data_IF_814453954934
#
_entry.id   IF_814453954934
#
_cell.length_a   1.000
_cell.length_b   1.000
_cell.length_c   1.000
_cell.angle_alpha   90.00
_cell.angle_beta   90.00
_cell.angle_gamma   90.00
#
_symmetry.space_group_name_H-M   'P 1'
#
loop_
_entity.id
_entity.type
_entity.pdbx_description
1 polymer ?
#
# COMPACT_ATOMS: atom_id res chain seq x y z
N UNK A 1 0.61 14.19 -2.07
CA UNK A 1 0.11 12.80 -1.79
C UNK A 1 0.26 11.94 -3.19
N UNK A 2 -0.50 10.99 -2.69
CA UNK A 2 -0.27 9.55 -3.88
C UNK A 2 -1.16 10.23 -5.30
N UNK A 3 -2.38 10.57 -5.03
CA UNK A 3 -2.92 11.49 -5.91
C UNK A 3 -2.57 12.41 -6.67
N UNK A 4 -2.00 12.94 -6.07
CA UNK A 4 -1.35 14.38 -6.73
C UNK A 4 0.10 14.11 -7.79
N UNK A 5 0.68 12.91 -7.49
CA UNK A 5 1.32 12.22 -8.06
C UNK A 5 1.20 10.97 -8.82
N UNK A 6 -0.24 10.96 -9.65
CA UNK A 6 -0.74 9.98 -10.13
C UNK A 6 0.05 9.70 -12.08
N UNK A 7 0.13 10.88 -12.26
CA UNK A 7 0.64 10.39 -13.17
C UNK A 7 2.09 10.25 -13.66
N UNK A 8 2.89 10.51 -12.46
CA UNK A 8 4.06 10.03 -11.88
C UNK A 8 3.74 7.88 -12.19
N UNK A 9 3.37 7.58 -11.37
CA UNK A 9 2.81 6.66 -10.94
C UNK A 9 2.78 5.53 -12.22
N UNK A 10 1.68 6.24 -12.95
CA UNK A 10 1.86 6.25 -14.68
C UNK A 10 2.12 5.35 -15.25
N UNK A 11 3.71 6.86 -15.23
CA UNK A 11 4.59 6.15 -16.00
C UNK A 11 5.94 6.22 -15.93
N UNK A 12 5.62 5.96 -14.76
CA UNK A 12 6.91 5.82 -13.96
C UNK A 12 8.38 4.52 -14.12
N UNK A 13 8.25 3.89 -15.26
CA UNK A 13 9.01 3.12 -15.95
C UNK A 13 9.81 3.94 -16.74
N UNK A 14 8.64 4.11 -17.56
CA UNK A 14 9.50 5.24 -18.33
C UNK A 14 10.25 6.25 -18.29
N UNK A 15 9.70 6.92 -16.84
CA UNK A 15 10.28 8.25 -16.46
C UNK A 15 12.11 7.60 -15.74
N UNK A 16 11.67 6.86 -15.34
CA UNK A 16 12.90 5.93 -14.25
C UNK A 16 13.98 5.30 -15.32
N UNK A 17 13.41 4.96 -16.29
CA UNK A 17 14.39 3.95 -17.81
C UNK A 17 15.43 5.43 -18.37
N UNK A 18 14.99 6.72 -18.06
CA UNK A 18 15.07 7.72 -19.08
C UNK A 18 16.04 9.06 -17.79
N UNK A 19 15.57 8.71 -16.62
CA UNK A 19 16.57 9.68 -15.93
C UNK A 19 17.38 9.08 -14.15
N UNK A 20 18.18 9.05 -14.33
CA UNK A 20 19.00 8.39 -12.88
C UNK A 20 18.62 9.10 -12.03
N UNK A 21 18.62 10.29 -12.00
CA UNK A 21 18.54 11.18 -10.22
C UNK A 21 16.86 10.69 -9.79
N UNK A 22 16.40 10.55 -10.97
CA UNK A 22 14.99 10.39 -10.63
C UNK A 22 14.83 9.16 -9.70
N UNK A 23 15.17 8.18 -10.55
CA UNK A 23 15.64 6.42 -10.08
C UNK A 23 15.87 6.70 -8.80
N UNK A 24 17.68 7.58 -8.40
CA UNK A 24 17.54 7.42 -6.91
C UNK A 24 17.04 8.15 -6.34
N UNK A 25 16.27 9.11 -6.32
CA UNK A 25 15.11 9.86 -5.54
C UNK A 25 14.08 8.73 -5.48
N UNK A 26 13.37 8.03 -6.51
CA UNK A 26 12.57 7.45 -6.00
C UNK A 26 12.48 6.00 -5.25
N UNK A 27 14.21 5.09 -5.66
CA UNK A 27 14.43 4.20 -4.68
C UNK A 27 14.69 4.59 -2.98
N UNK A 28 15.50 6.02 -2.65
CA UNK A 28 15.27 6.65 -1.65
C UNK A 28 14.23 6.52 -0.57
N UNK A 29 12.89 7.15 -1.47
CA UNK A 29 11.50 6.99 -0.96
C UNK A 29 11.39 5.62 -0.45
N UNK A 30 11.43 4.42 -1.32
CA UNK A 30 10.43 3.14 -1.52
C UNK A 30 11.67 2.10 -0.14
N UNK A 31 12.62 2.85 -0.22
CA UNK A 31 13.51 2.56 1.19
C UNK A 31 13.03 3.17 2.59
N UNK A 32 13.39 4.38 2.58
CA UNK A 32 12.14 5.11 3.75
C UNK A 32 10.78 4.47 3.90
N UNK A 33 10.00 3.91 3.13
CA UNK A 33 8.39 3.92 2.87
C UNK A 33 8.95 2.32 3.80
N UNK A 34 9.46 1.54 3.20
CA UNK A 34 9.67 0.33 3.56
C UNK A 34 10.45 0.29 4.91
N UNK A 35 10.69 1.05 5.61
CA UNK A 35 11.20 0.86 6.65
C UNK A 35 10.65 1.44 7.83
N UNK A 36 9.97 2.45 7.66
CA UNK A 36 8.83 2.99 8.15
C UNK A 36 7.60 1.98 8.81
N UNK A 37 7.09 1.14 7.23
CA UNK A 37 6.33 0.00 7.21
C UNK A 37 6.61 -1.11 8.40
N UNK A 38 8.16 -1.57 8.17
CA UNK A 38 8.82 -2.31 8.83
C UNK A 38 8.92 -2.21 10.53
N UNK A 39 9.05 -0.91 10.73
CA UNK A 39 9.57 -0.11 12.21
C UNK A 39 7.67 -0.09 12.77
N UNK A 40 6.39 -0.04 12.23
CA UNK A 40 5.55 0.15 12.39
C UNK A 40 4.86 -1.36 12.90
N UNK A 41 5.53 -2.76 11.65
CA UNK A 41 4.65 -4.21 11.87
C UNK A 41 5.81 -4.42 13.53
N UNK A 42 7.25 -4.29 13.31
CA UNK A 42 7.56 -4.90 14.27
C UNK A 42 6.60 -4.62 15.90
N UNK A 43 6.66 -3.10 15.57
CA UNK A 43 5.86 -2.08 17.30
C UNK A 43 4.88 -2.97 17.56
N UNK A 44 3.54 -3.35 16.47
CA UNK A 44 2.60 -3.75 16.61
C UNK A 44 2.93 -5.66 17.30
N UNK A 45 3.87 -6.17 16.71
CA UNK A 45 4.45 -7.38 16.93
C UNK A 45 4.53 -7.51 18.42
N UNK A 46 5.76 -6.52 18.98
CA UNK A 46 6.17 -6.48 20.03
C UNK A 46 5.24 -5.77 21.08
N UNK A 47 4.00 -5.16 20.70
CA UNK A 47 2.95 -4.90 21.45
C UNK A 47 2.16 -5.51 21.95
N UNK A 48 2.17 -7.24 20.95
CA UNK A 48 1.00 -8.23 20.83
C UNK A 48 -0.69 -7.77 19.99
N UNK A 49 -0.23 -6.77 19.58
CA UNK A 49 -1.43 -6.41 18.78
C UNK A 49 -1.30 -7.67 17.32
N UNK A 50 -0.38 -7.82 16.94
CA UNK A 50 -0.25 -8.96 15.66
C UNK A 50 0.70 -9.74 16.14
N UNK A 51 0.65 -11.07 15.31
CA UNK A 51 1.15 -11.98 15.75
C UNK A 51 2.07 -12.50 14.29
N UNK A 52 3.73 -12.23 14.15
CA UNK A 52 4.25 -11.84 13.01
C UNK A 52 5.18 -12.10 13.39
N UNK A 53 6.08 -13.56 12.95
CA UNK A 53 7.25 -14.02 13.25
C UNK A 53 8.34 -12.98 12.12
N UNK A 54 9.64 -12.92 12.65
CA UNK A 54 10.94 -12.23 11.75
C UNK A 54 11.08 -12.59 10.33
N UNK A 55 10.58 -13.89 9.89
CA UNK A 55 10.39 -14.14 8.59
C UNK A 55 9.48 -13.78 7.60
N UNK A 56 8.26 -13.66 8.35
CA UNK A 56 7.51 -12.56 7.84
C UNK A 56 7.51 -11.24 7.74
N UNK A 57 7.97 -10.67 8.57
CA UNK A 57 8.03 -9.52 9.00
C UNK A 57 8.66 -8.57 7.38
N UNK A 58 9.26 -9.14 7.04
CA UNK A 58 10.61 -8.07 5.84
C UNK A 58 9.47 -8.38 4.64
N UNK A 59 8.99 -9.47 4.21
CA UNK A 59 7.99 -9.64 2.90
C UNK A 59 6.68 -9.13 2.97
N UNK A 60 6.43 -9.14 4.14
CA UNK A 60 4.88 -8.57 4.51
C UNK A 60 5.27 -6.77 4.53
N UNK A 61 6.22 -6.46 4.83
CA UNK A 61 6.10 -4.59 4.39
C UNK A 61 6.93 -4.76 3.31
N UNK A 62 7.63 -5.58 2.52
CA UNK A 62 7.47 -5.04 0.91
C UNK A 62 6.54 -5.21 0.52
N UNK A 63 5.46 -5.89 0.33
CA UNK A 63 4.41 -6.28 0.05
C UNK A 63 3.75 -5.11 -0.06
N UNK A 64 3.27 -4.54 1.50
CA UNK A 64 2.89 -3.35 1.88
C UNK A 64 2.99 -2.30 0.68
N UNK A 65 4.36 -2.22 0.59
CA UNK A 65 4.84 -0.66 0.59
C UNK A 65 4.66 -1.16 -1.34
N UNK A 66 4.72 -1.77 -1.59
CA UNK A 66 4.50 -2.28 -3.57
C UNK A 66 3.09 -1.73 -3.79
N UNK A 67 2.47 -2.61 -2.91
CA UNK A 67 1.12 -2.44 -2.77
C UNK A 67 0.41 -0.88 -3.12
N UNK A 68 0.56 -0.63 -2.15
CA UNK A 68 0.61 1.29 -1.74
C UNK A 68 1.02 2.20 -2.70
N UNK A 69 2.39 1.57 -2.73
CA UNK A 69 2.90 2.74 -4.00
C UNK A 69 2.40 2.45 -5.62
N UNK A 70 2.17 1.01 -6.20
CA UNK A 70 1.75 0.93 -7.43
C UNK A 70 0.00 0.87 -7.30
N UNK A 71 -0.70 1.20 -6.45
CA UNK A 71 -1.94 1.02 -6.27
C UNK A 71 -2.86 1.50 -7.34
N UNK A 72 -2.16 2.91 -7.38
CA UNK A 72 -3.10 4.22 -8.38
C UNK A 72 -2.75 3.76 -9.82
N UNK A 73 -1.60 2.88 -10.34
CA UNK A 73 -1.76 2.01 -11.49
C UNK A 73 -2.15 0.83 -12.17
N UNK A 74 -2.68 -0.07 -11.31
CA UNK A 74 -3.33 -0.88 -11.25
C UNK A 74 -4.93 0.12 -11.67
N UNK A 75 -5.44 0.45 -10.53
CA UNK A 75 -6.61 1.24 -10.68
C UNK A 75 -6.70 1.23 -12.25
N UNK A 76 -5.77 2.31 -12.67
CA UNK A 76 -5.85 3.17 -14.08
C UNK A 76 -6.04 2.01 -15.17
N UNK A 77 -4.89 0.77 -15.00
CA UNK A 77 -5.47 0.04 -15.90
C UNK A 77 -6.09 -0.94 -15.84
N UNK A 78 -7.40 -0.75 -14.89
CA UNK A 78 -8.40 -1.96 -14.36
C UNK A 78 -9.71 -0.76 -14.96
N UNK A 79 -9.25 0.20 -14.96
CA UNK A 79 -10.55 1.32 -15.49
C UNK A 79 -9.98 2.51 -16.00
N UNK A 80 -9.35 2.62 -16.91
CA UNK A 80 -8.60 3.88 -17.47
C UNK A 80 -9.77 5.32 -17.81
N UNK A 81 -11.00 4.48 -17.69
CA UNK A 81 -11.44 5.78 -18.18
C UNK A 81 -12.19 6.63 -16.76
N UNK A 82 -12.16 6.02 -15.59
CA UNK A 82 -12.44 7.00 -14.25
C UNK A 82 -11.44 6.81 -13.29
N UNK A 83 -10.23 6.22 -13.59
CA UNK A 83 -8.93 6.21 -12.65
C UNK A 83 -8.49 7.65 -12.62
N UNK A 84 -8.55 8.84 -13.42
CA UNK A 84 -8.15 10.41 -13.07
C UNK A 84 -9.43 10.76 -12.80
N UNK A 85 -10.96 10.56 -12.72
CA UNK A 85 -11.78 11.47 -12.38
C UNK A 85 -11.52 11.92 -10.63
N UNK A 86 -11.55 12.82 -10.06
CA UNK A 86 -11.69 13.20 -8.59
C UNK A 86 -12.57 12.55 -7.77
N UNK A 87 -13.77 11.81 -8.15
CA UNK A 87 -14.93 11.33 -7.37
C UNK A 87 -13.97 10.02 -7.37
N UNK A 88 -13.20 8.98 -8.56
CA UNK A 88 -12.96 8.00 -8.32
C UNK A 88 -11.95 8.03 -7.17
N UNK A 89 -11.47 9.38 -6.87
CA UNK A 89 -9.94 9.56 -6.88
C UNK A 89 -10.10 8.60 -5.32
N UNK A 90 -10.73 9.33 -4.51
CA UNK A 90 -10.77 8.79 -2.70
C UNK A 90 -11.18 7.65 -3.16
N UNK A 91 -12.00 7.32 -3.57
CA UNK A 91 -12.45 5.89 -4.02
C UNK A 91 -11.40 4.40 -4.05
N UNK A 92 -10.84 4.98 -4.96
CA UNK A 92 -9.59 4.20 -5.28
C UNK A 92 -8.30 4.33 -3.92
N UNK A 93 -8.41 5.58 -3.63
CA UNK A 93 -7.29 5.62 -1.88
C UNK A 93 -7.79 4.67 -1.48
N UNK A 94 -9.03 4.34 -0.57
CA UNK A 94 -9.81 4.01 0.39
C UNK A 94 -9.41 2.26 -0.23
N UNK A 95 -10.13 1.86 -1.47
CA UNK A 95 -9.56 0.43 -1.64
C UNK A 95 -8.15 0.09 -1.45
N UNK A 96 -7.26 0.78 -1.79
CA UNK A 96 -5.95 0.67 -1.80
C UNK A 96 -5.71 0.61 -0.48
N UNK A 97 -6.01 1.02 0.81
CA UNK A 97 -5.73 1.43 2.07
C UNK A 97 -6.26 0.02 2.67
N UNK A 98 -7.80 -0.75 2.31
CA UNK A 98 -8.09 -1.86 2.46
C UNK A 98 -7.23 -2.88 2.36
N UNK A 99 -6.67 -3.07 1.15
CA UNK A 99 -6.19 -3.96 0.64
C UNK A 99 -4.74 -4.60 1.55
N UNK A 100 -4.09 -2.94 1.57
CA UNK A 100 -2.94 -2.99 2.87
C UNK A 100 -3.21 -3.32 3.87
N UNK A 101 -4.55 -3.24 4.98
CA UNK A 101 -4.86 -3.65 5.40
C UNK A 101 -5.37 -5.15 5.77
N UNK A 102 -5.74 -5.40 4.43
CA UNK A 102 -6.30 -7.09 4.70
C UNK A 102 -4.90 -7.91 4.46
N UNK A 103 -3.88 -7.39 4.62
CA UNK A 103 -2.28 -8.21 4.83
C UNK A 103 -2.17 -8.65 5.67
N UNK A 104 -2.15 -7.58 6.50
CA UNK A 104 -2.44 -7.80 8.31
C UNK A 104 -3.01 -8.96 8.58
N UNK A 105 -4.43 -9.18 7.86
CA UNK A 105 -5.25 -10.14 8.82
C UNK A 105 -5.21 -11.50 9.17
N UNK A 106 -4.01 -12.18 8.39
CA UNK A 106 -3.44 -13.32 8.84
C UNK A 106 -3.10 -13.43 10.18
N UNK A 107 -2.27 -12.38 10.17
CA UNK A 107 -1.29 -11.99 12.08
C UNK A 107 -2.29 -11.65 13.21
N UNK A 108 -3.51 -11.12 12.38
CA UNK A 108 -4.48 -10.67 13.70
C UNK A 108 -4.84 -11.81 14.58
N UNK A 109 -5.47 -11.73 15.78
CA UNK A 109 -6.40 -12.76 16.75
C UNK A 109 -7.74 -12.98 15.78
N UNK A 110 -8.62 -13.57 16.22
CA UNK A 110 -9.60 -14.37 15.40
C UNK A 110 -10.45 -13.14 15.05
N UNK A 111 -10.58 -12.63 16.60
CA UNK A 111 -12.06 -11.45 17.08
C UNK A 111 -11.44 -10.24 16.17
N UNK A 112 -10.11 -9.49 16.30
CA UNK A 112 -9.48 -8.36 15.52
C UNK A 112 -9.92 -8.57 14.14
N UNK A 113 -9.70 -10.01 13.28
CA UNK A 113 -9.58 -10.23 12.16
C UNK A 113 -11.11 -10.16 11.50
N UNK A 114 -11.83 -10.51 12.47
CA UNK A 114 -13.53 -10.30 12.31
C UNK A 114 -13.89 -8.88 11.92
N UNK A 115 -13.08 -8.34 13.33
CA UNK A 115 -13.41 -7.03 13.26
C UNK A 115 -13.07 -6.12 12.16
N UNK A 116 -11.53 -5.82 11.30
CA UNK A 116 -11.08 -5.75 10.43
C UNK A 116 -12.18 -6.08 9.01
N UNK A 117 -12.71 -7.11 9.22
CA UNK A 117 -13.31 -7.64 7.73
C UNK A 117 -14.48 -7.23 8.02
N UNK A 118 -15.12 -7.18 8.84
CA UNK A 118 -16.44 -6.17 9.05
C UNK A 118 -16.21 -4.87 8.74
N UNK A 119 -15.10 -4.21 8.79
CA UNK A 119 -14.77 -2.59 9.14
C UNK A 119 -15.10 -2.50 7.17
N UNK A 120 -13.66 -3.65 6.84
CA UNK A 120 -13.62 -3.42 5.15
C UNK A 120 -14.94 -3.70 4.47
N UNK A 121 -15.76 -4.30 4.78
CA UNK A 121 -17.19 -4.41 4.10
C UNK A 121 -18.11 -3.31 4.05
N UNK A 122 -18.19 -2.40 5.28
CA UNK A 122 -18.88 -1.56 5.29
C UNK A 122 -18.48 -0.04 3.95
N UNK A 123 -16.78 -0.30 3.58
CA UNK A 123 -16.03 0.98 2.95
C UNK A 123 -16.28 -0.07 1.49
N UNK A 124 -16.62 -1.16 1.19
CA UNK A 124 -16.77 -1.58 0.51
C UNK A 124 -17.90 -1.07 -1.02
N UNK A 125 -19.10 -0.46 -0.59
CA UNK A 125 -19.96 0.19 -1.19
C UNK A 125 -19.83 1.04 -1.68
#
# INVERSE_FOLDING_TARGET
>A
RIWEYRFLYRDLNDLLSKNRLLETRFQGLLGAKTRAVRQLLGGLGRSGAIQIDGRELDPTADGMVALLTFWLSFEYVRDPRHALEPDHAQAALLRGAQHVLHQLAPYLEPAQRQHLMALSSAYQR
#
